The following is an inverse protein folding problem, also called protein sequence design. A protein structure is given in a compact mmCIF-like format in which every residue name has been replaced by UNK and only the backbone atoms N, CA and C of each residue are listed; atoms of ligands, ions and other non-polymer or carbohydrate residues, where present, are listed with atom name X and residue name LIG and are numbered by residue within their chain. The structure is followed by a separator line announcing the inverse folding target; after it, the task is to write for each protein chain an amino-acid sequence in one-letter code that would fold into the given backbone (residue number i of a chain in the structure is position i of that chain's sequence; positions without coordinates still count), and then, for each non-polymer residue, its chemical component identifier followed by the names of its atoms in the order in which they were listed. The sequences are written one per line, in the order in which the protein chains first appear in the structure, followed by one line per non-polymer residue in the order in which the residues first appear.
data_IF_891472192408
#
_entry.id   IF_891472192408
#
_cell.length_a   1.000
_cell.length_b   1.000
_cell.length_c   1.000
_cell.angle_alpha   90.00
_cell.angle_beta   90.00
_cell.angle_gamma   90.00
#
_symmetry.space_group_name_H-M   'P 1'
#
loop_
_entity.id
_entity.type
_entity.pdbx_description
1 polymer ?
#
# COMPACT_ATOMS: atom_id res chain seq x y z
N UNK A 1 -5.30 -29.38 -4.97
CA UNK A 1 -6.22 -28.32 -4.43
C UNK A 1 -5.94 -27.34 -5.43
N UNK A 2 -6.78 -27.03 -6.39
CA UNK A 2 -7.07 -25.77 -7.50
C UNK A 2 -6.96 -24.21 -6.48
N UNK A 3 -5.97 -23.73 -7.10
CA UNK A 3 -6.82 -22.14 -6.30
C UNK A 3 -7.84 -21.95 -6.62
N UNK A 4 -9.09 -21.22 -6.11
CA UNK A 4 -10.02 -20.47 -6.46
C UNK A 4 -9.85 -19.64 -7.32
N UNK A 5 -10.23 -19.41 -8.57
CA UNK A 5 -10.22 -18.80 -9.57
C UNK A 5 -11.43 -17.73 -9.09
N UNK A 6 -10.66 -16.40 -9.36
CA UNK A 6 -11.47 -15.14 -9.01
C UNK A 6 -12.17 -14.46 -10.25
N UNK A 7 -13.35 -14.91 -9.99
CA UNK A 7 -14.09 -14.61 -11.07
C UNK A 7 -14.59 -12.79 -11.04
N UNK A 8 -14.58 -12.08 -10.42
CA UNK A 8 -14.92 -10.50 -10.26
C UNK A 8 -13.17 -10.45 -9.81
N UNK A 9 -12.32 -9.80 -10.39
CA UNK A 9 -11.04 -9.28 -10.37
C UNK A 9 -10.67 -8.02 -9.30
N UNK A 10 -11.99 -7.06 -9.81
CA UNK A 10 -12.32 -5.58 -9.23
C UNK A 10 -12.94 -5.65 -7.62
N UNK A 11 -14.21 -6.68 -7.62
CA UNK A 11 -14.73 -6.63 -6.80
C UNK A 11 -13.90 -7.65 -5.65
N UNK A 12 -13.24 -8.56 -6.02
CA UNK A 12 -12.00 -8.79 -5.17
C UNK A 12 -11.07 -7.71 -4.21
N UNK A 13 -10.50 -6.96 -5.42
CA UNK A 13 -9.48 -5.87 -4.75
C UNK A 13 -10.49 -5.18 -3.52
N UNK A 14 -11.93 -4.56 -4.68
CA UNK A 14 -12.23 -3.81 -3.26
C UNK A 14 -12.85 -4.30 -1.97
N UNK A 15 -13.38 -5.53 -1.97
CA UNK A 15 -14.30 -6.47 -1.33
C UNK A 15 -13.36 -6.49 0.21
N UNK A 16 -11.84 -7.29 -0.47
CA UNK A 16 -11.19 -7.68 0.35
C UNK A 16 -9.88 -6.37 0.75
N UNK A 17 -9.92 -5.19 0.92
CA UNK A 17 -9.96 -3.89 0.95
C UNK A 17 -7.63 -3.87 0.88
N UNK A 18 -7.98 -4.72 -0.60
CA UNK A 18 -6.48 -4.76 -1.27
C UNK A 18 -6.27 -3.49 -1.80
N UNK A 19 -7.09 -2.82 -2.69
CA UNK A 19 -7.15 -1.49 -3.37
C UNK A 19 -6.98 -0.65 -2.48
N UNK A 20 -7.71 -0.33 -1.47
CA UNK A 20 -7.49 0.63 -0.20
C UNK A 20 -6.04 0.59 0.03
N UNK A 21 -5.16 -0.75 0.41
CA UNK A 21 -3.89 -0.64 1.23
C UNK A 21 -3.24 -0.43 0.19
N UNK A 22 -3.28 -0.80 -1.43
CA UNK A 22 -2.27 -0.54 -2.69
C UNK A 22 -1.96 0.89 -2.56
N UNK A 23 -3.64 1.43 -2.51
CA UNK A 23 -3.56 2.87 -2.93
C UNK A 23 -3.10 3.75 -1.85
N UNK A 24 -3.66 3.21 -0.23
CA UNK A 24 -2.54 3.79 0.95
C UNK A 24 -1.08 3.81 0.81
N UNK A 25 -0.69 2.69 0.94
CA UNK A 25 0.68 2.34 0.62
C UNK A 25 1.75 2.69 0.01
N UNK A 26 0.90 2.60 -1.35
CA UNK A 26 2.16 3.03 -2.49
C UNK A 26 1.48 3.98 -3.27
N UNK A 27 0.46 4.11 -3.40
CA UNK A 27 0.17 5.41 -4.77
C UNK A 27 -0.12 6.50 -3.88
N UNK A 28 -0.31 6.54 -2.87
CA UNK A 28 -1.03 8.06 -2.02
C UNK A 28 0.63 8.57 -2.11
N UNK A 29 1.55 8.05 -0.90
CA UNK A 29 2.77 8.49 -1.02
C UNK A 29 3.39 9.10 -2.69
N UNK A 30 3.12 8.41 -3.68
CA UNK A 30 3.68 8.89 -5.09
C UNK A 30 2.33 10.59 -5.36
N UNK A 31 1.49 10.98 -4.83
CA UNK A 31 0.25 11.74 -5.24
C UNK A 31 -0.40 11.01 -6.25
N UNK A 32 -0.63 9.66 -6.53
CA UNK A 32 -1.08 8.71 -7.18
C UNK A 32 -2.62 8.02 -7.02
N UNK A 33 -3.88 8.10 -7.70
CA UNK A 33 -4.68 7.12 -6.97
C UNK A 33 -5.01 5.95 -8.25
N UNK A 34 -5.79 4.73 -7.72
CA UNK A 34 -5.77 3.92 -8.61
C UNK A 34 -7.98 4.06 -8.34
N UNK A 35 -8.44 4.22 -9.11
CA UNK A 35 -9.61 3.79 -9.10
C UNK A 35 -10.38 3.04 -10.53
N UNK A 36 -11.42 2.15 -9.98
CA UNK A 36 -12.34 1.54 -11.33
C UNK A 36 -13.53 2.52 -11.19
N UNK A 37 -13.78 2.53 -12.53
CA UNK A 37 -15.41 2.94 -12.57
C UNK A 37 -16.07 1.54 -13.08
N UNK A 38 -17.28 1.25 -12.48
CA UNK A 38 -18.24 0.13 -12.95
C UNK A 38 -19.32 0.83 -13.56
N UNK A 39 -19.94 -0.54 -14.09
CA UNK A 39 -21.29 -0.14 -14.76
C UNK A 39 -22.51 -0.33 -13.95
N UNK A 40 -23.63 -0.28 -13.97
CA UNK A 40 -24.93 -0.69 -13.09
C UNK A 40 -24.78 -2.65 -12.86
N UNK A 41 -24.24 -2.65 -13.60
CA UNK A 41 -23.98 -4.45 -13.63
C UNK A 41 -22.76 -4.88 -12.83
N UNK A 42 -22.29 -3.77 -12.55
CA UNK A 42 -20.31 -3.91 -11.37
C UNK A 42 -19.32 -4.36 -12.33
N UNK A 43 -19.76 -4.16 -13.98
CA UNK A 43 -18.51 -4.77 -14.26
C UNK A 43 -17.89 -3.24 -14.65
N UNK A 44 -16.19 -3.70 -14.84
CA UNK A 44 -15.00 -2.29 -14.99
C UNK A 44 -15.85 -1.85 -16.50
N UNK A 45 -15.79 -0.55 -16.50
CA UNK A 45 -15.71 0.40 -17.80
C UNK A 45 -14.57 1.13 -17.77
N UNK A 46 -13.70 1.41 -16.74
CA UNK A 46 -12.66 1.98 -16.86
C UNK A 46 -12.07 1.74 -15.50
N UNK A 47 -10.53 1.47 -15.82
CA UNK A 47 -9.46 1.69 -14.78
C UNK A 47 -8.64 3.23 -14.98
N UNK A 48 -8.74 4.04 -13.70
CA UNK A 48 -8.24 5.23 -13.91
C UNK A 48 -7.12 5.18 -13.11
N UNK A 49 -5.82 5.75 -13.82
CA UNK A 49 -4.73 6.35 -12.85
C UNK A 49 -4.38 7.82 -11.86
N UNK A 50 -5.19 8.56 -11.42
CA UNK A 50 -5.37 9.93 -11.14
C UNK A 50 -4.16 10.53 -10.52
N UNK A 51 -3.69 11.67 -11.18
CA UNK A 51 -2.39 11.92 -10.61
C UNK A 51 -3.00 13.40 -9.56
N UNK A 52 -2.63 13.72 -8.53
CA UNK A 52 -3.21 14.48 -7.55
C UNK A 52 -1.87 15.60 -7.29
N UNK A 53 -0.70 14.80 -7.51
CA UNK A 53 0.65 15.63 -7.30
C UNK A 53 0.41 17.42 -7.18
N UNK A 54 -0.17 17.91 -7.84
CA UNK A 54 -0.74 19.21 -8.18
C UNK A 54 -1.38 19.73 -7.30
N UNK A 55 -2.18 19.02 -6.09
CA UNK A 55 -3.32 19.45 -5.37
C UNK A 55 -2.42 20.04 -3.95
N UNK A 56 -3.61 20.87 -3.64
CA UNK A 56 -3.04 21.70 -2.17
C UNK A 56 -2.90 21.06 -1.24
N UNK A 57 -4.03 19.60 -1.20
CA UNK A 57 -4.62 18.89 -0.12
C UNK A 57 -3.57 17.09 -0.42
N UNK A 58 -2.91 16.69 0.49
CA UNK A 58 -2.52 15.54 0.29
C UNK A 58 -3.61 14.25 0.22
N UNK A 59 -3.45 13.11 -0.74
CA UNK A 59 -4.45 12.60 -0.79
C UNK A 59 -4.73 11.29 0.52
N UNK A 60 -5.86 11.42 1.00
CA UNK A 60 -6.02 10.65 2.06
C UNK A 60 -7.25 10.48 2.34
N UNK A 61 -7.84 9.01 3.07
CA UNK A 61 -8.48 8.51 3.25
C UNK A 61 -9.81 9.16 4.39
N UNK A 62 -10.90 9.53 4.03
CA UNK A 62 -11.68 9.64 5.41
C UNK A 62 -11.72 9.06 6.65
N UNK A 63 -11.88 9.47 7.95
CA UNK A 63 -11.51 8.46 9.15
C UNK A 63 -12.24 7.00 8.81
N UNK A 64 -13.65 7.47 8.85
CA UNK A 64 -14.20 5.83 8.16
C UNK A 64 -14.02 5.36 7.13
N UNK A 65 -13.94 5.62 5.90
CA UNK A 65 -13.42 4.97 5.11
C UNK A 65 -12.13 3.79 5.40
N UNK A 66 -11.05 5.05 6.18
CA UNK A 66 -9.72 4.11 6.69
C UNK A 66 -9.85 3.17 7.49
N UNK A 67 -11.12 3.04 8.53
CA UNK A 67 -11.09 2.20 9.15
C UNK A 67 -11.87 1.11 8.79
N UNK A 68 -12.58 1.51 8.09
CA UNK A 68 -13.54 0.54 7.16
C UNK A 68 -12.46 -0.56 6.09
N UNK A 69 -11.88 0.21 5.30
CA UNK A 69 -10.69 -0.33 4.42
C UNK A 69 -9.74 -1.32 5.18
N UNK A 70 -9.28 -0.88 6.14
CA UNK A 70 -8.32 -1.22 7.14
C UNK A 70 -8.62 -2.35 7.93
N UNK A 71 -9.92 -2.63 8.26
CA UNK A 71 -10.62 -3.82 8.62
C UNK A 71 -10.83 -4.81 7.71
N UNK A 72 -11.01 -4.80 6.31
CA UNK A 72 -10.97 -5.27 4.97
C UNK A 72 -10.37 -6.13 4.90
N UNK A 73 -9.10 -4.88 4.91
CA UNK A 73 -7.35 -6.13 4.76
C UNK A 73 -7.27 -6.89 5.75
N UNK A 74 -6.88 -6.33 6.92
CA UNK A 74 -6.68 -7.08 7.97
C UNK A 74 -7.44 -8.32 8.17
N UNK A 75 -8.57 -8.50 8.22
CA UNK A 75 -9.63 -9.59 7.86
C UNK A 75 -8.80 -11.06 6.58
N UNK A 76 -8.42 -10.07 5.42
CA UNK A 76 -7.83 -10.95 4.53
C UNK A 76 -6.67 -11.58 4.65
N UNK A 77 -5.99 -10.72 5.66
CA UNK A 77 -4.71 -11.01 6.03
C UNK A 77 -4.57 -12.02 6.94
N UNK A 78 -5.95 -12.26 7.64
CA UNK A 78 -6.00 -13.18 8.89
C UNK A 78 -6.10 -14.73 8.05
N UNK A 79 -7.18 -14.58 6.79
CA UNK A 79 -7.93 -15.62 6.68
C UNK A 79 -6.72 -16.69 5.41
N UNK A 80 -6.09 -15.43 4.64
CA UNK A 80 -5.19 -16.03 3.52
C UNK A 80 -3.83 -15.42 3.74
N UNK A 81 -3.19 -14.47 4.24
CA UNK A 81 -2.00 -14.01 4.61
C UNK A 81 -1.27 -15.65 4.44
N UNK A 82 -1.16 -15.88 5.60
CA UNK A 82 -0.64 -16.79 6.60
C UNK A 82 -0.45 -18.58 5.95
N UNK A 83 -1.12 -18.86 5.00
CA UNK A 83 -0.92 -19.66 3.89
C UNK A 83 -0.37 -19.25 2.64
N UNK A 84 -0.75 -17.92 2.37
CA UNK A 84 0.41 -17.52 1.19
C UNK A 84 1.38 -17.03 1.69
N UNK A 85 1.65 -16.58 2.73
CA UNK A 85 3.13 -16.49 2.77
C UNK A 85 4.05 -17.62 3.13
N UNK A 86 3.52 -18.42 3.75
CA UNK A 86 4.09 -19.70 4.17
C UNK A 86 4.67 -20.99 3.14
N UNK A 87 3.43 -20.57 1.76
CA UNK A 87 3.98 -21.21 0.40
C UNK A 87 5.03 -20.52 -0.51
N UNK A 88 5.09 -19.26 0.10
CA UNK A 88 5.91 -18.25 -0.47
C UNK A 88 7.54 -18.18 -0.31
N UNK A 89 7.41 -18.76 1.03
CA UNK A 89 8.89 -19.21 1.91
C UNK A 89 9.26 -20.26 1.42
N UNK A 90 8.31 -20.84 1.11
CA UNK A 90 8.69 -22.81 0.61
C UNK A 90 8.98 -22.68 -0.61
N UNK A 91 9.02 -21.97 -1.44
CA UNK A 91 9.00 -21.33 -3.05
C UNK A 91 10.42 -20.29 -3.24
N UNK A 92 11.14 -20.19 -1.79
CA UNK A 92 12.10 -19.61 -1.56
C UNK A 92 11.75 -17.74 -2.25
N UNK A 93 10.60 -17.28 -2.41
CA UNK A 93 10.41 -15.84 -2.77
C UNK A 93 10.77 -15.21 -1.35
N UNK A 94 11.31 -13.52 -1.62
CA UNK A 94 11.61 -12.80 -0.69
C UNK A 94 10.27 -11.98 -0.32
N UNK A 95 10.06 -12.14 1.18
CA UNK A 95 8.54 -11.44 1.26
C UNK A 95 8.94 -10.01 2.19
N UNK A 96 8.28 -9.23 1.23
CA UNK A 96 8.77 -7.70 1.40
C UNK A 96 7.68 -7.27 2.41
N UNK A 97 8.05 -7.25 4.14
CA UNK A 97 7.07 -6.60 5.03
C UNK A 97 6.62 -5.40 4.95
N UNK A 98 6.16 -4.78 4.39
CA UNK A 98 5.66 -2.90 4.39
C UNK A 98 6.77 -2.14 4.16
N UNK A 99 6.48 -0.76 4.01
CA UNK A 99 7.48 -0.09 4.07
C UNK A 99 8.20 0.02 5.93
N UNK A 100 9.45 -0.14 5.52
CA UNK A 100 10.48 0.48 6.47
C UNK A 100 10.38 1.62 6.57
N UNK A 101 9.60 1.98 7.86
CA UNK A 101 9.29 3.44 8.16
C UNK A 101 10.86 4.24 8.15
N UNK A 102 10.75 4.98 7.16
CA UNK A 102 12.28 5.72 6.92
C UNK A 102 12.73 6.36 8.40
N UNK A 103 13.40 5.70 9.14
CA UNK A 103 14.30 6.48 9.93
C UNK A 103 14.43 7.80 9.70
N UNK A 104 13.74 9.19 9.92
CA UNK A 104 14.04 10.11 9.63
C UNK A 104 15.70 10.58 9.38
N UNK A 105 16.16 10.85 8.72
CA UNK A 105 17.45 11.43 8.42
C UNK A 105 17.65 12.67 9.57
N UNK A 106 17.99 12.01 10.54
CA UNK A 106 18.93 12.73 11.49
C UNK A 106 20.14 13.43 10.37
N UNK A 107 19.45 15.16 10.52
CA UNK A 107 20.66 15.58 9.85
C UNK A 107 22.73 15.43 10.67
N UNK A 108 23.24 15.02 10.25
CA UNK A 108 24.76 14.90 9.91
C UNK A 108 24.67 16.14 11.19
N UNK A 109 25.18 15.94 12.42
CA UNK A 109 25.41 16.78 13.44
C UNK A 109 27.19 17.08 12.46
N UNK A 110 27.18 18.07 12.13
CA UNK A 110 28.37 18.35 11.47
C UNK A 110 29.46 18.35 12.39
N UNK A 111 30.09 17.49 12.03
CA UNK A 111 31.46 17.66 12.81
C UNK A 111 32.06 18.77 12.59
N UNK A 112 32.27 19.67 13.55
CA UNK A 112 33.07 20.82 13.91
C UNK A 112 34.30 20.51 13.71
N UNK A 113 34.85 20.74 12.89
CA UNK A 113 36.63 20.75 13.06
C UNK A 113 37.24 21.52 13.44
N UNK A 114 37.29 21.48 14.64
CA UNK A 114 38.65 22.48 15.62
C UNK A 114 40.13 21.55 14.95
N UNK A 115 40.41 22.17 14.24
CA UNK A 115 41.74 22.47 14.12
C UNK A 115 42.60 22.76 15.16
N UNK A 116 42.68 21.65 16.25
CA UNK A 116 44.02 22.22 17.28
C UNK A 116 45.44 22.02 16.27
N UNK A 117 45.91 23.10 15.86
CA UNK A 117 47.82 22.74 15.45
C UNK A 117 48.39 23.48 16.52
N UNK A 118 48.67 22.71 17.41
CA UNK A 118 49.85 22.61 18.43
C UNK A 118 50.81 22.05 18.77
N UNK A 119 51.84 21.91 18.78
CA UNK A 119 52.87 20.70 19.37
C UNK A 119 53.74 19.73 18.48
#
# INVERSE_FOLDING_TARGET
MSIPKIDNPVEFLIDNGILFEVNRQVLHPLGLELHFRLDDDGRITAIDLLDNREGEQPISFAQGDFAAGRARYEKYLADHGRRTMQKRRMLGMVIQTGPIARRAFEPDAGDDGSTDADG
#
